data_IF_316985574107
#
_entry.id   IF_316985574107
#
_cell.length_a   1.000
_cell.length_b   1.000
_cell.length_c   1.000
_cell.angle_alpha   90.00
_cell.angle_beta   90.00
_cell.angle_gamma   90.00
#
_symmetry.space_group_name_H-M   'P 1'
#
loop_
_entity.id
_entity.type
_entity.pdbx_description
1 polymer ?
#
# COMPACT_ATOMS: atom_id res chain seq x y z
N UNK A 1 -7.49 1.87 16.70
CA UNK A 1 -7.00 1.08 15.47
C UNK A 1 -7.38 0.00 15.34
N UNK A 2 -8.14 -0.10 14.66
CA UNK A 2 -8.94 -1.70 14.17
C UNK A 2 -7.63 -2.13 13.74
N UNK A 3 -7.53 -3.55 14.14
CA UNK A 3 -6.29 -4.47 13.68
C UNK A 3 -6.78 -5.24 12.66
N UNK A 4 -6.77 -4.86 11.28
CA UNK A 4 -6.64 -5.75 10.14
C UNK A 4 -5.50 -6.73 10.20
N UNK A 5 -5.83 -7.84 10.74
CA UNK A 5 -5.21 -9.23 11.08
C UNK A 5 -5.51 -10.09 9.76
N UNK A 6 -4.28 -9.38 8.86
CA UNK A 6 -3.89 -10.35 7.65
C UNK A 6 -3.19 -11.28 8.11
N UNK A 7 -4.00 -12.33 8.92
CA UNK A 7 -3.87 -13.69 8.67
C UNK A 7 -3.06 -14.61 7.31
N UNK A 8 -2.05 -14.28 7.75
CA UNK A 8 -1.06 -14.71 6.04
C UNK A 8 -0.69 -16.27 6.88
N UNK A 9 -2.28 -17.20 6.74
CA UNK A 9 -2.21 -18.18 6.63
C UNK A 9 -0.99 -19.27 5.49
N UNK A 10 0.37 -18.60 5.38
CA UNK A 10 1.02 -19.24 4.76
C UNK A 10 1.12 -20.76 5.11
N UNK A 11 0.28 -21.43 4.58
CA UNK A 11 -0.40 -23.24 4.12
C UNK A 11 0.94 -23.39 3.63
N UNK A 12 2.04 -23.72 4.79
CA UNK A 12 3.10 -24.52 4.43
C UNK A 12 2.47 -25.63 4.01
N UNK A 13 1.70 -26.22 2.63
CA UNK A 13 1.44 -27.47 2.31
C UNK A 13 2.40 -28.54 1.89
N UNK A 14 3.12 -28.95 3.29
CA UNK A 14 3.68 -30.20 3.38
C UNK A 14 2.96 -30.81 3.68
N UNK A 15 2.18 -31.28 2.69
CA UNK A 15 1.56 -32.86 2.57
C UNK A 15 2.23 -34.23 2.73
N UNK A 16 3.28 -34.39 3.70
CA UNK A 16 3.12 -35.27 3.78
C UNK A 16 2.34 -36.06 4.19
N UNK A 17 1.68 -36.59 3.16
CA UNK A 17 0.38 -37.64 3.87
C UNK A 17 1.56 -39.28 4.31
N UNK A 18 1.56 -39.09 5.21
CA UNK A 18 2.20 -40.40 6.11
C UNK A 18 1.03 -41.16 6.84
N UNK A 19 0.41 -42.14 6.58
CA UNK A 19 0.17 -43.00 7.52
C UNK A 19 -1.84 -42.71 7.41
N UNK A 20 -1.99 -44.42 7.41
CA UNK A 20 -3.70 -45.00 7.83
C UNK A 20 -4.79 -44.48 7.04
N UNK A 21 -5.50 -45.05 5.85
CA UNK A 21 -6.69 -44.93 5.41
C UNK A 21 -7.67 -44.52 4.42
N UNK A 22 -7.09 -43.46 3.82
CA UNK A 22 -7.87 -42.45 3.00
C UNK A 22 -7.79 -42.93 1.52
N UNK A 23 -8.94 -43.34 1.44
CA UNK A 23 -9.41 -44.01 0.06
C UNK A 23 -8.62 -42.82 -1.21
N UNK A 24 -8.38 -43.41 -2.38
CA UNK A 24 -7.81 -42.08 -3.60
C UNK A 24 -8.79 -41.00 -4.08
N UNK A 25 -10.29 -41.59 -3.90
CA UNK A 25 -11.32 -40.54 -3.59
C UNK A 25 -11.64 -39.99 -2.65
N UNK A 26 -11.45 -39.94 -1.44
CA UNK A 26 -11.55 -39.12 -0.61
C UNK A 26 -9.69 -38.16 -0.60
N UNK A 27 -8.56 -38.81 -0.98
CA UNK A 27 -7.39 -37.37 -1.53
C UNK A 27 -7.71 -36.49 -2.42
N UNK A 28 -8.51 -37.27 -3.64
CA UNK A 28 -9.23 -36.12 -4.60
C UNK A 28 -9.61 -35.27 -4.09
N UNK A 29 -10.65 -35.40 -3.42
CA UNK A 29 -11.59 -34.65 -2.66
C UNK A 29 -11.29 -33.61 -1.79
N UNK A 30 -10.65 -33.76 -0.97
CA UNK A 30 -9.17 -33.02 -0.05
C UNK A 30 -8.25 -31.97 -1.28
N UNK A 31 -7.68 -32.12 -2.02
CA UNK A 31 -7.33 -31.95 -3.20
C UNK A 31 -7.99 -30.61 -3.81
N UNK A 32 -8.77 -30.93 -3.94
CA UNK A 32 -10.49 -30.27 -5.09
C UNK A 32 -10.54 -29.19 -4.02
N UNK A 33 -10.62 -29.28 -2.41
CA UNK A 33 -11.26 -28.31 -2.01
C UNK A 33 -10.10 -27.52 -1.41
N UNK A 34 -8.87 -27.90 -1.46
CA UNK A 34 -7.54 -26.91 -1.09
C UNK A 34 -7.51 -26.32 -2.29
N UNK A 35 -7.58 -26.50 -3.59
CA UNK A 35 -7.62 -25.61 -5.14
C UNK A 35 -8.38 -24.67 -5.13
N UNK A 36 -9.48 -25.26 -4.38
CA UNK A 36 -10.84 -24.09 -4.63
C UNK A 36 -10.29 -23.01 -3.61
N UNK A 37 -10.12 -23.43 -2.16
CA UNK A 37 -9.77 -22.58 -1.09
C UNK A 37 -8.46 -21.65 -1.91
N UNK A 38 -7.26 -21.89 -2.18
CA UNK A 38 -6.46 -20.95 -2.87
C UNK A 38 -6.87 -19.96 -3.86
N UNK A 39 -7.90 -20.73 -5.10
CA UNK A 39 -8.36 -20.10 -6.16
C UNK A 39 -8.94 -18.87 -5.35
N UNK A 40 -9.88 -19.00 -4.40
CA UNK A 40 -10.75 -18.14 -3.56
C UNK A 40 -10.22 -16.86 -3.24
N UNK A 41 -9.18 -17.33 -2.45
CA UNK A 41 -8.05 -16.82 -1.57
C UNK A 41 -7.44 -15.58 -2.62
N UNK A 42 -6.60 -16.12 -4.18
CA UNK A 42 -6.16 -15.28 -4.53
C UNK A 42 -6.65 -14.39 -5.54
N UNK A 43 -8.39 -14.72 -5.55
CA UNK A 43 -9.58 -14.19 -6.07
C UNK A 43 -9.73 -12.64 -5.00
N UNK A 44 -9.50 -12.82 -4.31
CA UNK A 44 -9.90 -11.79 -2.81
C UNK A 44 -8.99 -11.27 -2.45
N UNK A 45 -7.47 -11.52 -2.85
CA UNK A 45 -6.21 -10.74 -2.81
C UNK A 45 -6.39 -9.95 -4.25
N UNK A 46 -7.05 -10.31 -5.39
CA UNK A 46 -7.13 -9.00 -6.29
C UNK A 46 -8.15 -8.18 -6.26
N UNK A 47 -9.25 -8.55 -5.70
CA UNK A 47 -9.99 -7.59 -5.39
C UNK A 47 -9.47 -6.84 -4.14
N UNK A 48 -8.74 -6.78 -3.35
CA UNK A 48 -8.46 -5.94 -2.44
C UNK A 48 -7.01 -5.15 -3.15
N UNK A 49 -6.28 -5.27 -4.25
CA UNK A 49 -5.66 -4.52 -4.75
C UNK A 49 -6.35 -3.44 -5.69
N UNK A 50 -7.46 -3.68 -5.78
CA UNK A 50 -8.22 -2.58 -6.45
C UNK A 50 -8.58 -1.56 -5.79
N UNK A 51 -9.08 -2.64 -4.74
CA UNK A 51 -9.35 -1.04 -3.05
C UNK A 51 -8.40 -0.50 -3.37
N UNK A 52 -7.00 -1.22 -2.99
CA UNK A 52 -5.98 -0.26 -2.23
C UNK A 52 -5.20 0.76 -3.62
N UNK A 53 -5.19 0.21 -4.71
CA UNK A 53 -5.23 1.35 -5.79
C UNK A 53 -5.68 2.33 -6.05
N UNK A 54 -7.10 2.45 -5.96
CA UNK A 54 -7.51 3.56 -5.54
C UNK A 54 -7.67 4.47 -4.55
N UNK A 55 -7.33 3.94 -3.34
CA UNK A 55 -6.58 5.00 -1.97
C UNK A 55 -5.35 5.83 -2.69
N UNK A 56 -4.66 4.36 -3.44
CA UNK A 56 -3.33 5.35 -3.56
C UNK A 56 -3.22 6.67 -4.79
N UNK A 57 -4.05 6.56 -5.57
CA UNK A 57 -4.66 7.69 -6.88
C UNK A 57 -4.57 8.64 -5.74
N UNK A 58 -6.10 8.56 -4.98
CA UNK A 58 -6.83 9.70 -4.23
C UNK A 58 -5.33 10.36 -3.46
N UNK A 59 -4.66 9.56 -2.46
CA UNK A 59 -3.36 10.08 -2.05
C UNK A 59 -2.00 10.59 -2.96
N UNK A 60 -2.04 10.42 -3.59
CA UNK A 60 -1.02 11.20 -4.24
C UNK A 60 -1.96 12.41 -5.08
N UNK A 61 -3.39 12.44 -5.74
CA UNK A 61 -3.80 13.83 -6.01
C UNK A 61 -3.86 14.67 -4.63
N UNK A 62 -4.58 14.32 -3.54
CA UNK A 62 -3.89 14.95 -2.34
C UNK A 62 -2.60 15.51 -2.52
N UNK A 63 -1.63 15.07 -2.39
CA UNK A 63 -0.21 15.41 -2.21
C UNK A 63 -0.44 16.53 -3.06
N UNK A 64 -0.07 16.35 -4.53
CA UNK A 64 -0.06 17.02 -5.50
C UNK A 64 -0.76 18.22 -5.62
N UNK A 65 -2.18 18.37 -4.80
CA UNK A 65 -2.81 19.90 -4.90
C UNK A 65 -1.92 20.29 -3.46
N UNK A 66 -1.66 19.67 -2.44
CA UNK A 66 -1.05 20.49 -1.39
C UNK A 66 0.59 21.06 -1.29
N UNK A 67 0.85 20.18 -2.58
CA UNK A 67 2.15 20.75 -3.41
C UNK A 67 2.11 22.09 -4.02
N UNK A 68 0.96 22.10 -5.03
CA UNK A 68 1.21 23.60 -5.81
C UNK A 68 0.87 24.49 -4.36
N UNK A 69 0.09 24.77 -3.28
CA UNK A 69 -0.06 25.31 -2.21
C UNK A 69 1.42 25.33 -1.45
N UNK A 70 2.01 24.62 -1.43
CA UNK A 70 3.43 24.89 -1.11
C UNK A 70 4.13 25.40 -1.15
N UNK A 71 4.52 25.07 -2.91
CA UNK A 71 5.07 26.02 -4.28
C UNK A 71 4.52 27.97 -4.06
N UNK A 72 3.57 27.77 -3.79
CA UNK A 72 2.53 29.15 -3.81
C UNK A 72 3.74 29.79 -2.61
N UNK A 73 3.34 29.31 -1.37
CA UNK A 73 3.82 29.93 0.19
C UNK A 73 5.78 29.60 -0.28
N UNK A 74 6.12 29.05 -1.01
CA UNK A 74 8.11 29.11 -1.26
C UNK A 74 8.13 30.41 -2.30
N UNK A 75 7.20 30.76 -3.00
CA UNK A 75 7.34 31.72 -3.71
C UNK A 75 7.32 33.23 -2.81
N UNK A 76 6.00 33.07 -2.11
CA UNK A 76 5.35 34.22 -1.53
C UNK A 76 6.65 34.28 -0.16
N UNK A 77 7.23 33.18 0.23
CA UNK A 77 8.65 33.13 1.28
C UNK A 77 9.92 34.48 0.54
N UNK A 78 9.83 33.64 -0.45
CA UNK A 78 11.34 34.30 -1.37
C UNK A 78 10.90 35.49 -1.94
N UNK A 79 9.95 36.29 -2.02
CA UNK A 79 9.67 37.40 -2.13
C UNK A 79 9.77 38.63 -0.71
N UNK A 80 9.17 37.73 0.44
CA UNK A 80 9.01 38.38 1.69
C UNK A 80 10.26 38.45 2.35
N UNK A 81 11.44 37.93 1.69
CA UNK A 81 12.82 37.55 1.97
C UNK A 81 13.62 38.83 1.27
N UNK A 82 13.34 38.79 -0.05
CA UNK A 82 13.40 39.90 -0.77
C UNK A 82 13.06 41.52 -0.10
N UNK A 83 12.13 41.64 0.11
CA UNK A 83 11.24 42.69 0.59
C UNK A 83 11.94 43.18 2.00
N UNK A 84 12.50 42.33 3.14
CA UNK A 84 12.86 42.20 4.07
C UNK A 84 14.80 43.06 3.89
N UNK A 85 14.91 42.27 2.91
CA UNK A 85 16.35 42.63 3.04
C UNK A 85 16.58 44.02 1.90
N UNK A 86 15.13 44.32 1.82
CA UNK A 86 15.69 46.25 1.69
C UNK A 86 15.44 47.16 2.75
N UNK A 87 14.91 46.80 3.86
CA UNK A 87 15.19 47.36 5.48
C UNK A 87 16.78 47.82 5.54
N UNK A 88 16.92 49.09 5.74
CA UNK A 88 18.30 49.73 6.36
C UNK A 88 17.96 49.69 7.79
N UNK A 89 17.16 49.57 8.21
CA UNK A 89 17.02 48.79 9.78
C UNK A 89 16.25 48.14 9.92
N UNK A 90 16.27 46.51 10.31
CA UNK A 90 15.85 45.56 10.53
C UNK A 90 14.79 45.43 11.70
N UNK A 91 14.89 46.81 12.85
CA UNK A 91 14.27 46.78 13.88
C UNK A 91 12.79 47.77 13.61
N UNK A 92 12.87 48.29 12.49
CA UNK A 92 11.91 49.45 12.55
C UNK A 92 10.26 48.42 12.31
N UNK A 93 9.00 49.28 12.90
CA UNK A 93 8.06 48.50 12.62
C UNK A 93 7.60 47.47 11.29
N UNK A 94 8.44 48.33 10.00
CA UNK A 94 7.61 47.52 8.83
C UNK A 94 8.50 46.07 8.69
N UNK A 95 10.07 46.30 8.65
CA UNK A 95 10.71 45.18 8.70
C UNK A 95 10.16 44.01 9.95
N UNK A 96 10.07 44.45 11.12
CA UNK A 96 9.12 43.71 12.24
C UNK A 96 7.81 43.37 11.80
N UNK A 97 7.33 43.66 10.77
CA UNK A 97 5.68 43.07 10.24
C UNK A 97 6.07 41.96 9.25
N UNK A 98 6.80 42.75 8.44
CA UNK A 98 7.38 41.47 6.94
C UNK A 98 8.31 40.34 7.97
N UNK A 99 8.83 40.62 8.78
CA UNK A 99 9.49 39.40 9.35
C UNK A 99 8.66 38.39 9.94
N UNK A 100 7.78 39.01 10.79
CA UNK A 100 6.58 38.33 11.58
C UNK A 100 6.09 37.63 10.37
N UNK A 101 5.12 38.03 9.24
CA UNK A 101 4.53 37.10 8.34
C UNK A 101 5.82 35.90 7.61
N UNK A 102 6.84 36.65 7.35
CA UNK A 102 7.77 35.79 6.80
C UNK A 102 7.73 33.98 7.34
N UNK A 103 7.63 34.88 8.67
CA UNK A 103 7.68 33.35 9.95
C UNK A 103 6.81 32.71 9.84
N UNK A 104 5.27 33.02 9.62
CA UNK A 104 3.84 32.83 9.90
C UNK A 104 3.86 31.58 8.49
N UNK A 105 4.28 32.36 7.63
CA UNK A 105 4.36 31.47 5.85
C UNK A 105 4.91 30.64 5.92
N UNK A 106 6.10 30.87 6.92
CA UNK A 106 6.96 29.67 6.45
C UNK A 106 6.69 28.87 7.33
N UNK A 107 6.13 28.80 8.66
CA UNK A 107 5.22 27.76 9.20
C UNK A 107 4.11 27.27 8.55
N UNK A 108 3.32 28.08 8.03
CA UNK A 108 2.30 27.49 7.20
C UNK A 108 2.77 26.13 6.07
N UNK A 109 3.82 26.68 5.82
CA UNK A 109 5.10 26.09 4.43
C UNK A 109 4.74 24.46 5.03
N UNK A 110 5.56 24.56 5.95
CA UNK A 110 6.26 23.32 6.85
C UNK A 110 5.34 22.38 7.55
N UNK A 111 4.10 22.46 7.46
CA UNK A 111 3.17 22.34 8.01
C UNK A 111 1.97 21.32 6.49
N UNK A 112 1.90 22.25 5.82
CA UNK A 112 1.53 21.95 3.97
C UNK A 112 2.80 20.78 3.87
N UNK A 113 4.01 20.74 3.96
CA UNK A 113 5.07 19.91 3.62
C UNK A 113 4.69 18.50 4.44
N UNK A 114 4.87 18.44 5.60
CA UNK A 114 4.47 17.68 6.57
C UNK A 114 3.82 16.51 6.16
N UNK A 115 2.33 17.30 6.04
CA UNK A 115 0.87 16.39 5.38
C UNK A 115 0.93 16.06 3.56
N UNK A 116 1.99 16.41 2.91
CA UNK A 116 2.64 16.17 1.64
C UNK A 116 2.81 14.63 1.89
N UNK A 117 4.12 14.66 2.61
CA UNK A 117 4.93 13.67 3.04
C UNK A 117 3.91 12.74 3.83
N UNK A 118 3.52 12.79 4.32
CA UNK A 118 2.15 11.48 4.73
C UNK A 118 1.36 11.14 3.99
N UNK A 119 0.78 11.83 3.25
CA UNK A 119 0.10 11.37 2.01
C UNK A 119 0.76 10.19 1.42
N UNK A 120 1.91 10.99 0.84
CA UNK A 120 2.81 10.15 -0.07
C UNK A 120 3.17 8.76 0.49
N UNK A 121 3.67 8.95 2.29
CA UNK A 121 4.15 7.54 2.63
C UNK A 121 3.04 6.72 3.28
N UNK A 122 1.25 7.10 3.07
CA UNK A 122 0.32 6.44 3.43
C UNK A 122 0.17 5.99 1.76
N UNK A 123 0.16 6.25 0.78
CA UNK A 123 0.36 5.96 -0.82
C UNK A 123 1.29 4.55 -1.35
N UNK A 124 2.71 5.10 -0.76
CA UNK A 124 3.89 4.08 -0.65
C UNK A 124 3.45 2.67 0.46
N UNK A 125 2.91 3.03 1.42
CA UNK A 125 2.89 1.67 2.20
C UNK A 125 1.37 0.72 1.63
N UNK A 126 0.55 1.56 0.93
CA UNK A 126 -0.34 0.63 0.12
C UNK A 126 0.08 0.23 -1.26
N UNK A 127 1.25 0.94 -1.93
CA UNK A 127 1.90 0.28 -3.19
C UNK A 127 2.53 -1.08 -2.71
N UNK A 128 3.26 -1.19 -1.42
CA UNK A 128 4.20 -2.55 -0.45
C UNK A 128 3.05 -3.34 -0.33
N UNK A 129 1.86 -2.97 0.25
CA UNK A 129 0.64 -4.03 0.40
C UNK A 129 0.38 -4.88 -0.98
N UNK A 130 -0.10 -3.75 -1.96
CA UNK A 130 -0.08 -4.37 -3.18
C UNK A 130 0.61 -5.53 -3.85
N UNK A 131 1.68 -5.05 -4.54
CA UNK A 131 3.09 -6.06 -4.55
C UNK A 131 3.12 -7.30 -3.43
N UNK A 132 3.07 -7.35 -2.04
CA UNK A 132 2.92 -8.21 -1.18
C UNK A 132 1.60 -9.30 -1.24
N UNK A 133 0.36 -8.72 -2.09
CA UNK A 133 -0.92 -9.57 -2.52
C UNK A 133 -0.51 -9.99 -3.68
N UNK A 134 0.31 -9.64 -4.70
CA UNK A 134 0.46 -9.71 -5.82
C UNK A 134 1.27 -10.78 -6.18
N UNK A 135 2.22 -11.21 -4.91
CA UNK A 135 3.35 -12.18 -4.67
C UNK A 135 2.94 -13.48 -4.17
N UNK A 136 1.56 -13.24 -3.25
CA UNK A 136 1.19 -14.21 -2.45
C UNK A 136 -0.44 -14.46 -3.18
N UNK A 137 -0.72 -13.74 -3.97
CA UNK A 137 -1.81 -14.43 -5.16
C UNK A 137 -1.43 -15.33 -6.70
N UNK A 138 -0.04 -15.18 -6.72
CA UNK A 138 0.73 -15.92 -7.67
C UNK A 138 1.33 -17.10 -7.15
N UNK A 139 1.59 -17.06 -6.16
CA UNK A 139 1.96 -17.90 -4.81
C UNK A 139 0.61 -19.26 -5.02
N UNK A 140 -0.30 -18.50 -4.37
CA UNK A 140 -1.40 -19.63 -4.56
C UNK A 140 -1.97 -19.92 -5.55
N UNK A 141 -2.15 -19.29 -6.92
CA UNK A 141 -2.50 -19.83 -7.82
C UNK A 141 -1.25 -20.48 -8.27
N UNK A 142 0.06 -20.81 -8.31
CA UNK A 142 0.76 -21.79 -8.99
C UNK A 142 0.58 -22.92 -7.95
N UNK A 143 0.28 -22.56 -6.55
CA UNK A 143 -0.18 -24.40 -5.74
C UNK A 143 -1.59 -24.64 -6.13
N UNK A 144 -2.44 -24.06 -6.48
CA UNK A 144 -3.49 -24.18 -7.21
C UNK A 144 -3.33 -25.31 -7.98
N UNK A 145 -2.72 -24.69 -9.36
CA UNK A 145 -2.24 -25.35 -10.48
C UNK A 145 -1.80 -27.34 -10.41
N UNK A 146 -0.63 -26.72 -9.13
CA UNK A 146 0.45 -28.10 -8.91
C UNK A 146 -1.06 -28.98 -8.51
N UNK A 147 -1.95 -29.19 -7.42
CA UNK A 147 -2.70 -29.64 -7.10
C UNK A 147 -3.26 -30.22 -8.17
N UNK A 148 -3.89 -29.51 -9.24
CA UNK A 148 -5.20 -29.81 -10.53
C UNK A 148 -4.05 -30.77 -11.05
N UNK A 149 -2.40 -30.72 -11.12
CA UNK A 149 -2.03 -31.59 -11.89
C UNK A 149 -1.72 -33.51 -11.04
N UNK A 150 -1.66 -32.63 -9.55
CA UNK A 150 -2.05 -34.20 -8.59
C UNK A 150 -3.44 -34.62 -8.71
N UNK A 151 -4.04 -33.91 -9.19
CA UNK A 151 -5.49 -34.90 -8.99
C UNK A 151 -5.37 -35.49 -10.38
N UNK A 152 -5.06 -34.87 -11.22
CA UNK A 152 -5.29 -35.51 -13.10
C UNK A 152 -4.75 -37.34 -12.77
N UNK A 153 -3.16 -36.50 -12.31
CA UNK A 153 -2.47 -37.94 -12.06
C UNK A 153 -3.24 -39.05 -11.17
N UNK A 154 -3.46 -38.54 -9.70
CA UNK A 154 -4.19 -39.64 -9.27
C UNK A 154 -5.74 -40.32 -9.94
N UNK A 155 -6.15 -39.37 -10.63
CA UNK A 155 -7.56 -40.08 -11.27
C UNK A 155 -6.62 -41.13 -12.17
N UNK A 156 -5.89 -40.45 -12.85
CA UNK A 156 -4.95 -41.72 -13.97
C UNK A 156 -4.71 -43.18 -13.70
N UNK A 157 -3.84 -42.75 -12.37
CA UNK A 157 -3.66 -44.35 -11.30
C UNK A 157 -4.95 -45.06 -10.60
N UNK A 158 -6.00 -44.31 -10.72
CA UNK A 158 -6.94 -45.53 -10.62
C UNK A 158 -7.81 -45.70 -11.13
N UNK A 159 -7.33 -45.65 -12.10
CA UNK A 159 -8.02 -46.61 -13.47
C UNK A 159 -7.23 -47.90 -13.82
#
# INVERSE_FOLDING_TARGET
>A
MKKFLITSVVLSAVLSLSSCGSSTAEQIQQLQQTQKQLSEQASQNLANIDSLQTKIAKYRLQADDLQKESDKLGSDIDDLKKAYSNFSDPNNDSAIAVNKELVQKTLQKAKIDEKINEYRTLANGYQSQINNLKATSQTQANQASKIAQQIVELQSKSK
#
